data_IF_586682474444
#
_entry.id   IF_586682474444
#
_cell.length_a   1.000
_cell.length_b   1.000
_cell.length_c   1.000
_cell.angle_alpha   90.00
_cell.angle_beta   90.00
_cell.angle_gamma   90.00
#
_symmetry.space_group_name_H-M   'P 1'
#
loop_
_entity.id
_entity.type
_entity.pdbx_description
1 polymer ?
#
# COMPACT_ATOMS: atom_id res chain seq x y z
N UNK A 1 -0.88 -21.40 36.96
CA UNK A 1 -1.95 -20.78 36.01
C UNK A 1 -2.09 -19.95 35.24
N UNK A 2 -1.39 -20.26 34.04
CA UNK A 2 -1.53 -18.98 33.17
C UNK A 2 -2.43 -18.71 32.59
N UNK A 3 -2.91 -17.57 32.88
CA UNK A 3 -4.45 -17.60 32.68
C UNK A 3 -4.70 -17.28 30.98
N UNK A 4 -5.43 -18.47 30.19
CA UNK A 4 -5.63 -18.23 28.90
C UNK A 4 -7.03 -16.74 28.61
N UNK A 5 -6.48 -16.05 28.51
CA UNK A 5 -7.34 -14.78 28.18
C UNK A 5 -8.25 -15.34 26.85
N UNK A 6 -9.61 -16.08 26.93
CA UNK A 6 -10.20 -16.02 25.58
C UNK A 6 -10.41 -15.22 24.97
N UNK A 7 -10.63 -14.87 23.88
CA UNK A 7 -10.90 -13.78 22.89
C UNK A 7 -12.36 -14.47 22.15
N UNK A 8 -12.91 -13.80 22.35
CA UNK A 8 -14.51 -14.19 21.22
C UNK A 8 -14.06 -14.37 19.56
N UNK A 9 -14.04 -15.19 18.93
CA UNK A 9 -14.16 -15.67 17.75
C UNK A 9 -14.52 -13.59 16.71
N UNK A 10 -15.68 -13.45 17.02
CA UNK A 10 -15.83 -12.03 16.94
C UNK A 10 -15.24 -11.22 16.07
N UNK A 11 -14.32 -10.87 17.81
CA UNK A 11 -13.28 -10.31 17.85
C UNK A 11 -11.91 -10.66 17.39
N UNK A 12 -12.15 -11.74 16.75
CA UNK A 12 -10.63 -12.32 16.30
C UNK A 12 -10.55 -11.61 14.60
N UNK A 13 -9.41 -10.95 14.63
CA UNK A 13 -8.86 -10.23 13.22
C UNK A 13 -7.90 -11.86 12.22
N UNK A 14 -7.95 -11.45 11.05
CA UNK A 14 -7.08 -12.47 10.08
C UNK A 14 -5.75 -12.26 10.58
N UNK A 15 -5.42 -11.03 11.01
CA UNK A 15 -3.92 -11.11 11.69
C UNK A 15 -3.54 -11.72 13.00
N UNK A 16 -4.74 -12.54 13.70
CA UNK A 16 -4.29 -12.93 14.94
C UNK A 16 -4.30 -14.12 14.64
N UNK A 17 -3.70 -14.77 13.37
CA UNK A 17 -3.64 -16.32 12.84
C UNK A 17 -2.20 -15.86 12.13
N UNK A 18 -1.63 -14.83 11.98
CA UNK A 18 -0.15 -14.84 11.55
C UNK A 18 0.62 -14.77 12.76
N UNK A 19 1.90 -14.91 12.66
CA UNK A 19 3.22 -14.94 13.25
C UNK A 19 3.86 -13.57 13.00
N UNK A 20 4.26 -13.12 13.92
CA UNK A 20 4.88 -11.66 13.72
C UNK A 20 6.45 -12.01 13.84
N UNK A 21 7.45 -10.83 13.12
CA UNK A 21 8.28 -11.09 13.13
C UNK A 21 9.32 -9.19 12.92
N UNK A 22 10.53 -9.13 13.58
CA UNK A 22 11.67 -8.20 13.51
C UNK A 22 12.37 -8.10 12.62
N UNK A 23 13.04 -9.23 11.93
CA UNK A 23 13.81 -9.74 11.02
C UNK A 23 13.79 -11.13 10.73
N UNK A 24 13.64 -11.10 9.27
CA UNK A 24 13.78 -12.29 8.34
C UNK A 24 14.36 -12.66 7.63
N UNK A 25 15.07 -13.62 6.77
CA UNK A 25 15.57 -13.72 5.63
C UNK A 25 14.87 -14.88 4.39
N UNK A 26 14.66 -15.41 3.39
CA UNK A 26 14.53 -15.88 2.47
C UNK A 26 15.42 -17.46 2.64
N UNK A 27 15.12 -18.40 2.30
CA UNK A 27 15.89 -19.26 2.88
C UNK A 27 16.79 -19.45 1.32
N UNK A 28 16.85 -19.11 0.84
CA UNK A 28 17.73 -19.05 -0.59
C UNK A 28 18.92 -17.88 -0.33
N UNK A 29 19.07 -17.01 1.00
CA UNK A 29 20.02 -15.92 1.11
C UNK A 29 21.19 -16.38 2.18
N UNK A 30 22.46 -16.06 1.47
CA UNK A 30 23.41 -16.86 2.17
C UNK A 30 24.08 -15.59 2.47
N UNK A 31 23.93 -14.25 2.56
CA UNK A 31 24.46 -13.11 3.46
C UNK A 31 23.37 -12.57 4.47
N UNK A 32 22.51 -13.18 5.15
CA UNK A 32 21.24 -12.64 6.61
C UNK A 32 22.37 -11.80 7.51
N UNK A 33 23.54 -12.35 7.64
CA UNK A 33 24.00 -11.86 9.11
C UNK A 33 24.29 -10.37 8.85
N UNK A 34 24.69 -9.68 7.38
CA UNK A 34 25.47 -8.53 6.80
C UNK A 34 23.72 -7.39 6.46
N UNK A 35 24.64 -6.15 7.04
CA UNK A 35 23.37 -5.49 6.83
C UNK A 35 23.53 -4.59 5.82
N UNK A 36 24.51 -4.59 5.16
CA UNK A 36 24.83 -4.24 3.69
C UNK A 36 24.16 -5.28 2.59
N UNK A 37 23.31 -6.64 3.16
CA UNK A 37 22.94 -7.14 2.51
C UNK A 37 21.50 -7.07 1.70
N UNK A 38 20.85 -6.62 0.92
CA UNK A 38 19.27 -6.68 0.86
C UNK A 38 18.37 -7.59 0.91
N UNK A 39 19.19 -8.95 1.26
CA UNK A 39 18.41 -9.75 1.74
C UNK A 39 17.56 -9.61 3.01
N UNK A 40 18.12 -9.39 4.05
CA UNK A 40 18.05 -8.96 5.58
C UNK A 40 16.68 -8.19 5.59
N UNK A 41 15.53 -8.61 5.77
CA UNK A 41 14.08 -7.90 5.76
C UNK A 41 14.00 -7.49 7.10
N UNK A 42 13.94 -6.23 7.45
CA UNK A 42 13.56 -5.71 8.57
C UNK A 42 12.13 -4.87 8.58
N UNK A 43 11.39 -5.21 9.77
CA UNK A 43 10.31 -4.86 9.87
C UNK A 43 10.66 -3.27 10.18
N UNK A 44 9.79 -2.09 9.22
CA UNK A 44 10.02 -0.56 9.83
C UNK A 44 9.92 -0.50 11.05
N UNK A 45 10.39 0.50 11.59
CA UNK A 45 10.30 1.12 12.97
C UNK A 45 8.97 1.74 13.29
N UNK A 46 8.65 1.41 13.89
CA UNK A 46 7.13 1.85 14.87
C UNK A 46 6.11 0.92 14.28
N UNK A 47 6.40 0.19 13.25
CA UNK A 47 5.50 -0.87 12.17
C UNK A 47 5.17 -2.73 12.99
N UNK A 48 4.33 -2.71 12.91
CA UNK A 48 3.77 -4.32 12.99
C UNK A 48 4.03 -4.90 11.90
N UNK A 49 4.96 -6.21 12.12
CA UNK A 49 4.98 -7.21 10.87
C UNK A 49 4.23 -8.61 11.29
N UNK A 50 3.43 -9.26 10.20
CA UNK A 50 3.52 -10.51 10.48
C UNK A 50 3.04 -11.47 9.44
N UNK A 51 3.68 -12.70 9.21
CA UNK A 51 3.73 -13.62 7.97
C UNK A 51 2.95 -14.63 8.07
N UNK A 52 2.38 -15.51 7.43
CA UNK A 52 1.80 -17.02 7.34
C UNK A 52 3.23 -17.90 6.76
N UNK A 53 2.79 -19.68 7.94
CA UNK A 53 3.87 -20.17 8.11
C UNK A 53 4.74 -20.41 6.69
N UNK A 54 3.70 -20.12 5.25
CA UNK A 54 4.73 -20.76 3.69
C UNK A 54 5.57 -19.16 3.35
N UNK A 55 4.92 -17.65 4.23
CA UNK A 55 5.50 -16.08 3.61
C UNK A 55 4.70 -16.22 2.36
N UNK A 56 3.69 -16.86 1.76
CA UNK A 56 3.00 -16.08 1.01
C UNK A 56 2.31 -14.89 1.07
N UNK A 57 2.01 -14.41 2.44
CA UNK A 57 1.06 -13.31 3.28
C UNK A 57 2.14 -12.80 4.09
N UNK A 58 2.87 -11.59 3.54
CA UNK A 58 3.63 -10.39 4.36
C UNK A 58 3.01 -9.35 4.77
N UNK A 59 2.59 -9.18 5.81
CA UNK A 59 1.94 -8.24 6.03
C UNK A 59 2.52 -7.34 7.28
N UNK A 60 2.67 -5.99 6.35
CA UNK A 60 2.99 -4.20 7.30
C UNK A 60 2.54 -3.84 7.49
N UNK A 61 2.25 -3.05 8.79
CA UNK A 61 1.39 -2.30 9.12
C UNK A 61 2.09 -1.52 9.95
N UNK A 62 2.28 -0.33 9.37
CA UNK A 62 2.56 0.87 9.83
C UNK A 62 1.48 2.08 9.67
N UNK A 63 -0.20 1.59 10.02
CA UNK A 63 -1.13 2.92 9.83
C UNK A 63 -0.80 3.51 11.22
N UNK A 64 -1.40 4.89 11.18
CA UNK A 64 -1.61 5.44 12.37
C UNK A 64 -0.87 6.11 13.14
N UNK A 65 0.82 6.51 12.88
CA UNK A 65 1.83 6.25 13.17
C UNK A 65 2.26 8.31 13.43
N UNK A 66 1.03 8.54 12.91
CA UNK A 66 1.61 10.23 12.52
C UNK A 66 2.90 10.94 11.90
N UNK A 67 3.49 9.78 11.26
CA UNK A 67 4.38 10.29 10.33
C UNK A 67 3.90 10.82 9.00
N UNK A 68 5.54 12.01 8.42
CA UNK A 68 4.81 12.31 7.57
C UNK A 68 5.97 11.70 6.03
N UNK A 69 7.01 10.70 6.97
CA UNK A 69 7.65 10.01 5.19
C UNK A 69 7.22 8.22 5.70
N UNK A 70 7.41 7.90 4.34
CA UNK A 70 6.97 6.62 4.23
C UNK A 70 8.36 5.88 4.75
N UNK A 71 7.77 5.02 5.07
CA UNK A 71 9.05 3.99 5.63
C UNK A 71 10.01 3.60 4.45
N UNK A 72 11.59 4.03 4.51
CA UNK A 72 12.67 3.92 3.56
C UNK A 72 12.39 1.84 2.79
N UNK A 73 12.39 1.49 4.38
CA UNK A 73 12.57 0.15 4.72
C UNK A 73 11.51 -0.69 4.25
N UNK A 74 10.73 -0.52 3.87
CA UNK A 74 9.31 -1.85 3.70
C UNK A 74 10.41 -2.70 3.34
N UNK A 75 9.87 -3.78 3.21
CA UNK A 75 10.05 -5.20 3.16
C UNK A 75 9.76 -5.90 1.55
N UNK A 76 11.16 -6.29 0.88
CA UNK A 76 10.46 -6.43 -1.10
C UNK A 76 9.44 -7.31 -1.09
N UNK A 77 9.54 -8.17 -0.20
CA UNK A 77 8.58 -9.61 -0.31
C UNK A 77 6.96 -9.16 0.67
N UNK A 78 6.82 -8.16 1.20
CA UNK A 78 5.29 -7.11 1.43
C UNK A 78 4.51 -7.56 0.67
N UNK A 79 3.15 -8.04 0.95
CA UNK A 79 2.06 -8.48 0.48
C UNK A 79 1.52 -7.65 0.62
N UNK A 80 0.93 -7.30 1.97
CA UNK A 80 0.05 -6.27 2.16
C UNK A 80 0.45 -5.35 2.98
N UNK A 81 0.40 -3.89 2.54
CA UNK A 81 0.84 -2.94 3.43
C UNK A 81 -0.24 -2.01 3.53
N UNK A 82 -0.01 -1.72 5.18
CA UNK A 82 -0.75 -0.26 5.88
C UNK A 82 -0.13 0.66 5.91
N UNK A 83 -0.43 2.03 5.01
CA UNK A 83 0.15 3.44 5.42
C UNK A 83 -1.03 4.68 6.14
N UNK A 84 -2.07 3.99 6.14
CA UNK A 84 -3.48 5.02 6.28
C UNK A 84 -3.51 5.72 7.48
N UNK A 85 -3.69 6.45 7.48
CA UNK A 85 -4.06 7.52 9.23
C UNK A 85 -2.77 8.53 9.41
N UNK A 86 -2.10 8.55 8.19
CA UNK A 86 -0.59 9.46 8.45
C UNK A 86 -1.06 10.49 8.20
N UNK A 87 0.41 11.45 7.86
CA UNK A 87 0.71 12.77 7.76
C UNK A 87 1.76 13.04 6.69
N UNK A 88 1.43 11.88 5.48
CA UNK A 88 2.43 12.43 3.78
C UNK A 88 2.35 13.47 3.98
N UNK A 89 1.81 14.30 2.87
CA UNK A 89 1.44 15.17 2.15
C UNK A 89 1.19 15.12 0.53
N UNK A 90 2.60 14.31 0.51
CA UNK A 90 2.58 13.28 -1.00
C UNK A 90 3.49 12.44 -1.00
N UNK A 91 3.19 11.68 -2.18
CA UNK A 91 3.61 10.42 -2.07
C UNK A 91 4.94 10.33 -3.08
N UNK A 92 6.32 10.21 -2.30
CA UNK A 92 7.43 10.70 -3.75
C UNK A 92 7.44 9.30 -4.65
N UNK A 93 8.37 10.36 -5.60
CA UNK A 93 8.95 9.32 -6.69
C UNK A 93 9.25 7.91 -6.33
N UNK A 94 9.08 6.75 -6.68
CA UNK A 94 9.86 5.67 -6.60
C UNK A 94 9.75 4.99 -5.01
N UNK A 95 8.57 5.67 -4.08
CA UNK A 95 8.53 5.25 -2.61
C UNK A 95 7.93 3.87 -2.73
N UNK A 96 7.48 3.02 -3.33
CA UNK A 96 7.89 1.67 -3.45
C UNK A 96 8.53 0.69 -4.46
N UNK A 97 9.81 1.22 -4.84
CA UNK A 97 10.58 0.70 -5.41
C UNK A 97 11.12 -0.79 -5.05
N UNK A 98 11.08 -1.75 -5.92
CA UNK A 98 11.85 -3.10 -6.06
C UNK A 98 9.82 -3.94 -4.89
N UNK A 99 9.23 -3.71 -5.00
CA UNK A 99 7.88 -4.44 -3.87
C UNK A 99 7.33 -4.94 -4.68
N UNK A 100 7.61 -6.16 -5.54
CA UNK A 100 6.58 -6.36 -6.95
C UNK A 100 6.32 -7.39 -5.97
N UNK A 101 6.39 -8.28 -5.08
CA UNK A 101 5.26 -9.12 -4.12
C UNK A 101 3.86 -8.37 -4.10
N UNK A 102 3.92 -6.65 -3.98
CA UNK A 102 2.80 -6.24 -2.80
C UNK A 102 1.44 -6.45 -3.85
N UNK A 103 0.09 -6.82 -3.16
CA UNK A 103 -1.28 -7.29 -3.73
C UNK A 103 -2.04 -6.08 -3.00
N UNK A 104 -1.89 -5.24 -2.07
CA UNK A 104 -2.81 -4.35 -1.45
C UNK A 104 -1.64 -2.99 -0.76
N UNK A 105 -2.03 -2.15 -1.13
CA UNK A 105 -1.77 -0.82 -0.47
C UNK A 105 -2.98 0.35 -0.02
N UNK A 106 -2.90 0.33 1.30
CA UNK A 106 -3.49 1.15 2.31
C UNK A 106 -2.32 2.63 2.64
N UNK A 107 -3.33 3.84 1.58
CA UNK A 107 -3.05 5.21 2.47
C UNK A 107 -3.96 5.63 2.36
N UNK A 108 -5.10 5.81 2.49
CA UNK A 108 -6.26 6.31 2.80
C UNK A 108 -6.18 7.36 4.28
N UNK A 109 -7.18 8.41 4.10
CA UNK A 109 -6.85 9.30 5.40
C UNK A 109 -5.69 9.89 5.57
N UNK A 110 -4.51 9.90 4.61
CA UNK A 110 -3.32 10.05 4.93
C UNK A 110 -2.68 11.70 4.52
N UNK A 111 -3.73 12.33 4.39
CA UNK A 111 -4.03 13.71 4.21
C UNK A 111 -2.79 14.00 2.75
N UNK A 112 -2.74 13.10 1.88
CA UNK A 112 -1.98 13.23 0.49
C UNK A 112 -2.49 14.31 -0.60
N UNK A 113 -2.21 15.11 -0.89
CA UNK A 113 -1.93 16.21 -1.77
C UNK A 113 -2.06 16.10 -2.98
N UNK A 114 -0.39 15.22 -3.73
CA UNK A 114 0.03 15.03 -4.51
C UNK A 114 0.58 13.60 -4.71
N UNK A 115 0.42 13.13 -6.07
CA UNK A 115 1.31 11.59 -5.95
C UNK A 115 2.79 12.10 -6.81
N UNK A 116 3.90 11.82 -7.08
CA UNK A 116 4.38 11.98 -7.71
C UNK A 116 4.71 11.08 -9.15
N UNK A 117 5.44 11.30 -10.14
CA UNK A 117 5.54 10.16 -11.12
C UNK A 117 6.40 9.39 -10.72
N UNK A 118 5.64 7.93 -11.31
CA UNK A 118 6.69 6.74 -10.66
C UNK A 118 6.23 6.61 -9.69
N UNK A 119 5.68 7.26 -8.54
CA UNK A 119 5.27 6.59 -7.22
C UNK A 119 5.33 4.99 -6.82
N UNK A 120 4.35 4.49 -7.71
CA UNK A 120 3.87 3.27 -7.57
C UNK A 120 4.67 2.50 -8.56
N UNK A 121 6.09 2.81 -9.38
CA UNK A 121 6.76 1.81 -9.96
C UNK A 121 7.15 0.71 -9.51
N UNK A 122 7.30 -0.31 -10.24
CA UNK A 122 7.68 -1.77 -9.65
C UNK A 122 6.56 -2.44 -8.96
N UNK A 123 5.17 -2.02 -8.55
CA UNK A 123 4.48 -2.25 -7.71
C UNK A 123 3.02 -3.59 -9.12
N UNK A 124 4.35 -4.09 -9.56
CA UNK A 124 3.42 -4.85 -10.86
C UNK A 124 2.39 -5.82 -10.61
N UNK A 125 2.38 -6.81 -9.35
CA UNK A 125 1.16 -7.27 -8.76
C UNK A 125 0.25 -6.77 -8.05
N UNK A 126 0.24 -5.32 -8.08
CA UNK A 126 -0.59 -4.52 -7.17
C UNK A 126 -2.12 -4.93 -7.95
N UNK A 127 -3.11 -5.31 -6.81
CA UNK A 127 -4.47 -5.91 -6.90
C UNK A 127 -5.87 -4.72 -6.41
N UNK A 128 -5.23 -3.99 -5.19
CA UNK A 128 -6.13 -3.19 -4.27
C UNK A 128 -5.35 -1.96 -3.93
N UNK A 129 -5.46 -1.05 -4.88
CA UNK A 129 -4.98 0.70 -3.94
C UNK A 129 -5.72 1.60 -3.54
N UNK A 130 -5.87 1.79 -2.23
CA UNK A 130 -6.85 2.33 -1.69
C UNK A 130 -6.16 3.56 -1.00
N UNK A 131 -6.88 5.05 -1.41
CA UNK A 131 -6.39 6.62 -1.81
C UNK A 131 -7.38 7.00 -1.25
N UNK A 132 -8.44 7.04 -0.91
CA UNK A 132 -9.77 7.36 -0.44
C UNK A 132 -9.53 8.46 0.61
N UNK A 133 -10.31 9.43 0.73
CA UNK A 133 -10.29 10.55 2.81
C UNK A 133 -8.92 11.31 2.38
N UNK A 134 -8.52 11.18 0.97
CA UNK A 134 -7.30 12.18 0.92
C UNK A 134 -7.58 13.60 0.30
N UNK A 135 -6.65 14.60 -0.35
CA UNK A 135 -6.59 15.67 -0.52
C UNK A 135 -6.18 15.65 -1.88
N UNK A 136 -6.51 14.56 -2.88
CA UNK A 136 -5.93 14.76 -4.05
C UNK A 136 -7.31 15.73 -4.99
N UNK A 137 -6.63 16.54 -5.60
CA UNK A 137 -7.33 17.64 -6.64
C UNK A 137 -7.22 17.35 -7.92
N UNK A 138 -6.62 16.73 -8.68
CA UNK A 138 -5.79 16.41 -10.13
C UNK A 138 -5.36 14.70 -10.30
N UNK A 139 -5.55 14.57 -11.14
CA UNK A 139 -5.32 13.14 -11.93
C UNK A 139 -4.83 13.96 -13.21
N UNK A 140 -2.93 13.26 -13.35
CA UNK A 140 -2.87 14.01 -15.01
C UNK A 140 -2.01 12.82 -15.87
N UNK A 141 -2.86 11.58 -15.48
CA UNK A 141 -2.43 10.85 -16.56
C UNK A 141 -1.41 9.67 -16.28
N UNK A 142 -0.27 9.91 -14.95
CA UNK A 142 0.74 9.37 -14.97
C UNK A 142 0.86 8.38 -14.05
N UNK A 143 0.08 8.61 -12.57
CA UNK A 143 0.20 8.23 -11.15
C UNK A 143 -0.14 6.84 -11.31
N UNK A 144 -1.19 6.42 -12.34
CA UNK A 144 -1.75 4.62 -12.49
C UNK A 144 -0.40 3.99 -13.71
N UNK A 145 0.46 4.40 -14.33
CA UNK A 145 1.17 4.42 -15.28
C UNK A 145 1.26 2.88 -15.60
N UNK A 146 1.71 2.41 -14.32
CA UNK A 146 2.72 0.35 -14.33
C UNK A 146 1.55 -0.25 -13.60
N UNK A 147 0.24 0.14 -13.45
CA UNK A 147 -0.47 -0.87 -12.48
C UNK A 147 -1.56 -1.93 -13.23
N UNK A 148 -0.73 -2.53 -14.57
CA UNK A 148 -2.13 -2.67 -14.94
C UNK A 148 -2.64 -4.48 -14.29
N UNK A 149 -2.34 -5.03 -13.07
CA UNK A 149 -3.07 -6.03 -12.88
C UNK A 149 -3.82 -5.13 -11.23
N UNK A 150 -4.22 -3.73 -11.30
CA UNK A 150 -4.82 -3.41 -10.49
C UNK A 150 -6.29 -3.58 -10.93
N UNK A 151 -6.97 -4.18 -9.81
CA UNK A 151 -8.96 -4.54 -9.90
C UNK A 151 -9.82 -3.80 -9.23
N UNK A 152 -9.24 -2.78 -8.26
CA UNK A 152 -9.88 -2.25 -7.45
C UNK A 152 -9.12 -0.18 -6.65
N UNK A 153 -9.40 0.12 -7.20
CA UNK A 153 -9.00 2.02 -6.95
C UNK A 153 -9.55 2.28 -5.99
N UNK A 154 -9.82 2.77 -5.24
CA UNK A 154 -10.08 3.80 -4.22
C UNK A 154 -9.74 5.18 -3.76
N UNK A 155 -10.61 6.18 -4.78
CA UNK A 155 -10.00 7.73 -4.37
C UNK A 155 -11.59 8.26 -3.95
N UNK A 156 -12.58 7.69 -3.20
CA UNK A 156 -13.69 8.49 -2.93
C UNK A 156 -13.50 9.67 -1.87
N UNK A 157 -14.00 10.74 -1.12
CA UNK A 157 -13.13 11.58 -0.52
C UNK A 157 -12.56 12.17 -0.98
N UNK A 158 -12.30 12.64 -1.76
CA UNK A 158 -10.87 13.54 -2.18
C UNK A 158 -11.27 14.56 -2.64
N UNK A 159 -11.04 15.41 -3.29
CA UNK A 159 -11.25 16.64 -3.53
C UNK A 159 -11.03 16.82 -5.19
N UNK A 160 -10.79 15.57 -6.45
CA UNK A 160 -10.82 15.45 -7.27
C UNK A 160 -11.36 16.50 -8.34
N UNK A 161 -11.29 17.48 -8.87
CA UNK A 161 -11.93 18.33 -9.90
C UNK A 161 -11.87 17.76 -11.47
N UNK A 162 -10.56 17.85 -12.09
CA UNK A 162 -10.35 17.17 -12.87
C UNK A 162 -9.28 16.01 -12.79
N UNK A 163 -9.54 14.60 -14.39
CA UNK A 163 -9.06 13.49 -14.49
C UNK A 163 -8.88 13.93 -16.18
N UNK A 164 -7.46 13.38 -16.28
CA UNK A 164 -7.11 13.26 -17.59
C UNK A 164 -7.50 11.79 -18.24
N UNK A 165 -7.99 11.79 -19.36
CA UNK A 165 -8.38 10.66 -20.44
C UNK A 165 -7.15 9.74 -20.42
N UNK A 166 -6.03 9.98 -20.27
CA UNK A 166 -5.05 8.43 -20.09
C UNK A 166 -4.93 8.13 -18.64
N UNK A 167 -5.45 8.95 -17.71
CA UNK A 167 -5.28 8.23 -16.35
C UNK A 167 -5.45 6.88 -15.95
N UNK A 168 -6.80 6.38 -16.70
CA UNK A 168 -7.01 5.03 -16.25
C UNK A 168 -6.59 3.80 -17.72
N UNK A 169 -6.09 4.61 -18.76
CA UNK A 169 -6.18 3.63 -19.69
C UNK A 169 -4.82 2.65 -19.48
N UNK A 170 -4.09 2.78 -18.73
CA UNK A 170 -2.81 1.22 -18.30
C UNK A 170 -4.02 0.53 -16.99
N UNK A 171 -4.97 0.60 -16.64
CA UNK A 171 -6.01 0.01 -15.62
C UNK A 171 -6.44 -1.10 -16.52
N UNK A 172 -5.85 -2.13 -17.24
CA UNK A 172 -6.44 -3.36 -18.08
C UNK A 172 -7.12 -4.18 -17.39
N UNK A 173 -6.86 -4.31 -16.17
CA UNK A 173 -7.96 -5.02 -15.08
C UNK A 173 -8.73 -4.56 -14.07
N UNK A 174 -9.12 -3.59 -14.32
CA UNK A 174 -10.05 -2.53 -13.39
C UNK A 174 -11.44 -3.09 -13.17
N UNK A 175 -11.73 -3.43 -12.19
CA UNK A 175 -13.05 -4.08 -12.15
C UNK A 175 -13.78 -2.88 -11.09
N UNK A 176 -13.48 -2.31 -10.06
CA UNK A 176 -13.94 -1.74 -9.21
C UNK A 176 -13.01 -0.43 -8.74
N UNK A 177 -14.08 1.08 -9.22
CA UNK A 177 -13.56 2.49 -9.22
C UNK A 177 -14.21 3.14 -8.34
N UNK A 178 -13.95 3.84 -7.23
CA UNK A 178 -14.73 4.72 -6.42
C UNK A 178 -13.99 5.79 -6.38
N UNK A 179 -15.02 6.94 -6.89
CA UNK A 179 -14.68 8.56 -7.12
C UNK A 179 -15.78 9.23 -6.25
N UNK A 180 -16.75 8.18 -5.88
CA UNK A 180 -17.96 9.07 -4.99
C UNK A 180 -17.23 10.28 -3.64
N UNK A 181 -17.88 11.21 -3.49
CA UNK A 181 -17.27 12.40 -2.48
C UNK A 181 -16.00 13.43 -3.64
N UNK A 182 -15.91 12.96 -4.58
CA UNK A 182 -15.30 14.38 -5.50
C UNK A 182 -15.94 15.31 -5.62
N UNK A 183 -15.09 16.18 -6.46
CA UNK A 183 -15.73 17.51 -7.08
C UNK A 183 -16.17 17.53 -8.64
N UNK A 184 -16.26 16.18 -9.21
CA UNK A 184 -15.97 16.24 -10.60
C UNK A 184 -17.50 16.53 -11.11
N UNK A 185 -17.47 17.92 -12.13
CA UNK A 185 -18.66 18.23 -12.84
C UNK A 185 -19.17 17.89 -14.30
N UNK A 186 -17.76 17.00 -14.59
CA UNK A 186 -18.14 16.53 -16.17
C UNK A 186 -17.00 15.30 -16.47
N UNK A 187 -17.78 14.28 -16.51
CA UNK A 187 -17.20 12.78 -16.86
C UNK A 187 -16.93 12.36 -18.40
N UNK A 188 -15.71 13.49 -19.05
CA UNK A 188 -15.69 12.86 -20.45
C UNK A 188 -14.37 11.72 -20.18
N UNK A 189 -13.98 11.31 -19.62
CA UNK A 189 -13.08 10.62 -19.50
C UNK A 189 -13.26 8.99 -20.41
N UNK A 190 -14.42 8.99 -21.27
CA UNK A 190 -14.44 7.71 -21.89
C UNK A 190 -15.04 7.94 -23.51
N UNK A 191 -14.53 8.95 -23.65
CA UNK A 191 -14.52 9.00 -25.60
C UNK A 191 -13.56 8.84 -26.45
#
# INVERSE_FOLDING_TARGET
TRGVTHVPLSNLKSTDFLCTYETHCFTLCHCCDYVACDCQMTCPNNCSCYHDPTWHTNVVDCSSQSVSEIPEKIPMDATEVYLDGNDFKELQNYAFIGRKNMRSLYVNSSKVENIHNRTFAGLSSLIILHLGNNKLEHLNGYEFEHLTQLTELYLQDNFISHIDNKTFSPLLSLKILRLDGNRLVDFTVWS
#
